data_IF_171066890237
#
_entry.id   IF_171066890237
#
_cell.length_a   1.000
_cell.length_b   1.000
_cell.length_c   1.000
_cell.angle_alpha   90.00
_cell.angle_beta   90.00
_cell.angle_gamma   90.00
#
_symmetry.space_group_name_H-M   'P 1'
#
loop_
_entity.id
_entity.type
_entity.pdbx_description
1 polymer ?
#
# COMPACT_ATOMS: atom_id res chain seq x y z
N UNK A 1 -10.04 11.56 19.11
CA UNK A 1 -9.97 10.39 18.49
C UNK A 1 -9.86 9.80 17.75
N UNK A 2 -8.29 10.57 16.87
CA UNK A 2 -8.20 10.55 15.52
C UNK A 2 -6.54 10.03 15.53
N UNK A 3 -6.16 9.41 16.93
CA UNK A 3 -4.31 9.05 16.56
C UNK A 3 -4.32 7.86 16.94
N UNK A 4 -5.38 6.69 16.96
CA UNK A 4 -5.33 5.38 17.25
C UNK A 4 -5.77 4.76 16.01
N UNK A 5 -6.21 5.27 14.87
CA UNK A 5 -6.65 4.05 13.60
C UNK A 5 -5.40 4.18 12.60
N UNK A 6 -4.74 5.33 12.82
CA UNK A 6 -2.82 5.02 12.03
C UNK A 6 -2.08 4.41 12.67
N UNK A 7 -2.35 3.90 14.10
CA UNK A 7 -1.26 3.42 14.87
C UNK A 7 -1.44 1.76 14.83
N UNK A 8 -2.84 1.15 14.51
CA UNK A 8 -2.97 -0.75 14.09
C UNK A 8 -2.82 -0.48 12.74
N UNK A 9 -3.40 0.28 12.04
CA UNK A 9 -3.04 -0.30 10.44
C UNK A 9 -1.72 -0.14 9.89
N UNK A 10 -0.41 0.48 10.22
CA UNK A 10 0.38 0.32 9.98
C UNK A 10 1.43 0.22 11.42
N UNK A 11 1.30 -0.98 11.81
CA UNK A 11 2.02 -1.65 13.09
C UNK A 11 3.27 -1.86 12.58
N UNK A 12 4.34 -1.52 12.37
CA UNK A 12 5.71 -2.41 11.63
C UNK A 12 6.32 -1.53 10.76
N UNK A 13 5.82 -0.90 10.43
CA UNK A 13 6.06 0.59 9.36
C UNK A 13 6.74 1.59 9.97
N UNK A 14 8.20 1.97 9.25
CA UNK A 14 9.06 3.13 9.90
C UNK A 14 8.19 4.66 9.62
N UNK A 15 8.29 5.47 10.43
CA UNK A 15 6.92 6.55 9.98
C UNK A 15 7.58 7.25 8.90
N UNK A 16 9.02 6.93 8.39
CA UNK A 16 10.15 7.57 7.71
C UNK A 16 9.16 6.81 6.17
N UNK A 17 9.18 5.86 6.39
CA UNK A 17 8.28 4.92 5.56
C UNK A 17 6.59 5.11 5.05
N UNK A 18 6.09 5.38 6.07
CA UNK A 18 4.68 6.12 6.22
C UNK A 18 4.53 7.34 5.59
N UNK A 19 5.51 8.45 5.99
CA UNK A 19 5.99 9.84 5.34
C UNK A 19 6.10 9.46 3.58
N UNK A 20 6.92 9.24 3.37
CA UNK A 20 7.09 8.45 2.12
C UNK A 20 6.15 8.27 0.94
N UNK A 21 5.22 7.22 1.80
CA UNK A 21 4.22 7.04 0.67
C UNK A 21 2.88 7.75 0.80
N UNK A 22 2.76 8.66 1.96
CA UNK A 22 1.95 9.55 1.63
C UNK A 22 2.44 10.77 0.81
N UNK A 23 3.86 11.12 0.73
CA UNK A 23 4.17 12.07 -0.25
C UNK A 23 4.18 11.62 -1.40
N UNK A 24 4.00 10.35 -1.96
CA UNK A 24 4.38 9.87 -3.52
C UNK A 24 2.71 9.45 -3.69
N UNK A 25 1.70 9.63 -2.78
CA UNK A 25 0.34 9.34 -3.24
C UNK A 25 -0.18 10.78 -3.11
N UNK A 26 -0.08 11.87 -3.05
CA UNK A 26 -0.15 13.18 -2.38
C UNK A 26 -1.34 12.98 -1.54
N UNK A 27 -1.00 12.74 -0.46
CA UNK A 27 -1.42 12.40 0.75
C UNK A 27 -2.75 11.92 0.68
N UNK A 28 -3.17 10.95 -0.11
CA UNK A 28 -4.74 10.44 -0.33
C UNK A 28 -4.79 9.24 1.25
N UNK A 29 -5.10 8.92 2.28
CA UNK A 29 -4.70 8.30 3.46
C UNK A 29 -5.26 7.18 3.10
N UNK A 30 -6.42 6.99 1.75
CA UNK A 30 -7.12 5.64 1.68
C UNK A 30 -6.12 5.07 0.50
N UNK A 31 -5.38 5.41 -0.38
CA UNK A 31 -4.26 5.20 -1.09
C UNK A 31 -3.32 4.57 -0.78
N UNK A 32 -2.95 5.53 0.35
CA UNK A 32 -1.56 5.17 1.31
C UNK A 32 -1.52 3.75 2.13
N UNK A 33 -3.02 3.80 2.78
CA UNK A 33 -3.41 2.36 3.08
C UNK A 33 -3.24 1.55 2.29
N UNK A 34 -4.24 1.26 1.09
CA UNK A 34 -4.01 0.48 0.24
C UNK A 34 -2.99 -0.30 -0.70
N UNK A 35 -1.99 1.23 -0.66
CA UNK A 35 -0.47 0.38 -0.75
C UNK A 35 0.13 -0.27 -0.10
N UNK A 36 0.33 0.70 1.24
CA UNK A 36 0.87 -0.59 2.30
C UNK A 36 0.53 -2.15 3.05
N UNK A 37 -1.09 -1.98 2.69
CA UNK A 37 -1.58 -3.67 2.74
C UNK A 37 -1.62 -4.00 1.47
N UNK A 38 -1.13 -3.62 0.12
CA UNK A 38 -0.86 -4.64 -0.96
C UNK A 38 0.84 -4.74 -0.89
N UNK A 39 1.64 -4.28 -0.55
CA UNK A 39 3.06 -4.47 -0.04
C UNK A 39 3.00 -5.10 1.18
N UNK A 40 2.23 -5.32 2.05
CA UNK A 40 2.52 -6.10 3.31
C UNK A 40 1.87 -7.66 2.50
N UNK A 41 0.66 -7.72 1.82
CA UNK A 41 0.36 -8.98 1.12
C UNK A 41 1.21 -9.53 0.33
N UNK A 42 1.97 -8.63 -0.41
CA UNK A 42 3.12 -9.11 -1.70
C UNK A 42 4.36 -8.76 -1.36
N UNK A 43 4.90 -8.83 0.08
CA UNK A 43 5.72 -8.88 0.67
C UNK A 43 6.82 -9.89 0.38
N UNK A 44 6.55 -11.14 -0.10
CA UNK A 44 7.30 -12.22 -0.47
C UNK A 44 7.08 -11.71 -2.04
N UNK A 45 6.63 -10.54 -2.65
CA UNK A 45 7.21 -9.91 -3.98
C UNK A 45 8.02 -9.23 -4.34
N UNK A 46 8.44 -8.68 -3.21
CA UNK A 46 9.74 -7.61 -2.85
C UNK A 46 9.32 -6.75 -4.25
N UNK A 47 7.72 -6.10 -4.44
CA UNK A 47 7.47 -5.13 -5.45
C UNK A 47 7.71 -3.45 -4.95
N UNK A 48 8.29 -2.34 -5.62
CA UNK A 48 8.55 -1.06 -5.42
C UNK A 48 7.36 -0.32 -4.92
N UNK A 49 7.82 0.35 -4.24
CA UNK A 49 6.21 1.61 -3.97
C UNK A 49 5.52 1.87 -5.39
N UNK A 50 5.74 2.16 -6.22
CA UNK A 50 5.78 2.88 -7.93
C UNK A 50 4.98 1.39 -8.67
N UNK A 51 5.87 0.44 -8.48
CA UNK A 51 5.14 -0.94 -9.16
C UNK A 51 3.58 -1.31 -8.28
N UNK A 52 3.57 -1.36 -7.08
CA UNK A 52 2.41 -1.36 -6.37
C UNK A 52 1.50 -0.33 -6.39
N UNK A 53 1.48 0.74 -6.94
CA UNK A 53 0.98 1.81 -7.40
C UNK A 53 0.31 1.69 -8.51
N UNK A 54 1.22 1.30 -9.30
CA UNK A 54 0.85 1.43 -11.13
C UNK A 54 -0.47 0.53 -10.97
N UNK A 55 0.24 -0.77 -10.11
CA UNK A 55 -0.89 -1.85 -10.45
C UNK A 55 -2.44 -1.61 -9.71
N UNK A 56 -2.27 -1.26 -8.46
CA UNK A 56 -3.75 -0.16 -8.08
C UNK A 56 -4.30 0.74 -8.58
N UNK A 57 -3.35 1.53 -9.41
CA UNK A 57 -4.12 2.33 -10.49
C UNK A 57 -4.70 1.86 -11.55
N UNK A 58 -4.04 0.44 -12.07
CA UNK A 58 -4.48 -0.11 -13.14
C UNK A 58 -6.31 -0.95 -12.82
N UNK A 59 -6.17 -1.28 -11.30
CA UNK A 59 -7.17 -1.96 -10.98
C UNK A 59 -8.06 -0.92 -9.93
N UNK A 60 -8.11 0.34 -10.29
CA UNK A 60 -9.02 0.89 -9.33
C UNK A 60 -9.03 1.13 -8.05
N UNK A 61 -7.39 1.13 -7.69
CA UNK A 61 -7.35 0.69 -6.31
C UNK A 61 -8.11 -0.55 -6.03
N UNK A 62 -8.56 -1.61 -6.36
CA UNK A 62 -8.71 -2.68 -5.76
C UNK A 62 -7.63 -3.49 -5.33
N UNK A 63 -7.63 -3.63 -3.91
CA UNK A 63 -6.74 -4.33 -3.06
C UNK A 63 -7.00 -6.09 -3.42
N UNK A 64 -8.01 -6.26 -4.17
CA UNK A 64 -8.31 -8.05 -3.88
C UNK A 64 -7.51 -8.46 -5.57
N UNK A 65 -8.22 -7.71 -6.14
CA UNK A 65 -7.88 -7.76 -7.82
C UNK A 65 -6.53 -7.71 -8.09
N UNK A 66 -5.83 -6.35 -7.35
CA UNK A 66 -4.32 -6.64 -7.79
C UNK A 66 -3.91 -7.50 -6.91
N UNK A 67 -3.91 -7.51 -6.22
CA UNK A 67 -3.11 -8.65 -5.01
C UNK A 67 -3.20 -10.31 -5.65
N UNK A 68 -4.52 -10.30 -6.37
CA UNK A 68 -4.11 -11.56 -6.60
C UNK A 68 -4.31 -11.86 -8.36
N UNK A 69 -4.22 -10.56 -9.25
CA UNK A 69 -2.94 -10.56 -10.52
C UNK A 69 -2.07 -10.31 -10.54
N UNK A 70 -1.33 -10.27 -9.36
CA UNK A 70 0.29 -10.03 -9.18
C UNK A 70 0.60 -10.94 -8.34
N UNK A 71 0.01 -11.84 -7.61
CA UNK A 71 0.14 -13.31 -7.32
C UNK A 71 0.14 -14.06 -7.97
N UNK A 72 -0.63 -14.04 -9.50
CA UNK A 72 -0.68 -14.92 -10.52
C UNK A 72 0.51 -14.52 -11.80
N UNK A 73 1.13 -13.96 -11.46
CA UNK A 73 2.07 -13.07 -12.29
C UNK A 73 3.38 -13.83 -11.96
N UNK A 74 3.70 -14.36 -10.76
CA UNK A 74 4.60 -15.16 -10.52
C UNK A 74 4.55 -16.45 -10.56
#
# INVERSE_FOLDING_TARGET
>A
MRTRILRNSWIGIPPEQCLVTLDFIDWDIHKAIKLCKLQNILSACNLSLQESREALENYEWDLHTTALKLKTRK
#
